data_IF_955399931507
#
_entry.id   IF_955399931507
#
_cell.length_a   1.000
_cell.length_b   1.000
_cell.length_c   1.000
_cell.angle_alpha   90.00
_cell.angle_beta   90.00
_cell.angle_gamma   90.00
#
_symmetry.space_group_name_H-M   'P 1'
#
loop_
_entity.id
_entity.type
_entity.pdbx_description
1 polymer ?
#
# COMPACT_ATOMS: atom_id res chain seq x y z
N UNK A 1 14.50 25.61 -8.05
CA UNK A 1 15.56 24.74 -7.38
C UNK A 1 14.73 23.48 -6.60
N UNK A 2 14.00 22.27 -7.60
CA UNK A 2 13.31 21.51 -7.52
C UNK A 2 13.72 20.35 -6.25
N UNK A 3 13.71 20.78 -4.90
CA UNK A 3 14.21 19.65 -4.28
C UNK A 3 13.56 18.41 -4.51
N UNK A 4 13.54 17.31 -4.72
CA UNK A 4 12.96 16.15 -5.11
C UNK A 4 13.41 15.93 -3.69
N UNK A 5 12.20 16.41 -2.62
CA UNK A 5 11.80 15.45 -1.58
C UNK A 5 11.29 14.29 -1.65
N UNK A 6 12.54 13.23 -0.98
CA UNK A 6 11.97 11.89 -1.36
C UNK A 6 11.30 11.22 -0.24
N UNK A 7 9.58 11.24 -0.54
CA UNK A 7 8.65 10.98 0.22
C UNK A 7 9.11 10.51 1.40
N UNK A 8 8.64 11.16 2.90
CA UNK A 8 9.09 10.15 3.77
C UNK A 8 8.51 9.22 4.10
N UNK A 9 8.43 7.71 4.27
CA UNK A 9 7.49 6.38 4.42
C UNK A 9 7.21 6.49 5.57
N UNK A 10 5.79 5.69 5.23
CA UNK A 10 5.54 4.87 6.44
C UNK A 10 6.58 4.18 7.29
N UNK A 11 6.09 3.36 8.61
CA UNK A 11 7.19 2.19 9.14
C UNK A 11 6.55 1.32 8.90
N UNK A 12 7.22 -0.10 8.55
CA UNK A 12 6.87 -1.22 8.51
C UNK A 12 5.26 -1.59 9.13
N UNK A 13 5.12 -1.30 10.27
CA UNK A 13 3.76 -1.28 11.05
C UNK A 13 2.49 -0.37 10.38
N UNK A 14 3.38 0.40 10.73
CA UNK A 14 2.11 1.67 9.68
C UNK A 14 1.49 1.25 8.43
N UNK A 15 2.75 0.83 7.80
CA UNK A 15 2.54 0.22 6.24
C UNK A 15 1.25 -0.61 6.35
N UNK A 16 1.86 -1.81 7.48
CA UNK A 16 0.97 -3.25 7.60
C UNK A 16 -0.77 -2.80 7.73
N UNK A 17 -0.66 -1.60 8.82
CA UNK A 17 -2.02 -1.28 9.17
C UNK A 17 -2.87 -0.79 7.85
N UNK A 18 -2.27 0.37 6.89
CA UNK A 18 -3.02 0.62 5.97
C UNK A 18 -3.02 -0.23 4.88
N UNK A 19 -2.36 -1.33 4.91
CA UNK A 19 -2.43 -2.20 3.88
C UNK A 19 -3.79 -3.41 4.07
N UNK A 20 -4.09 -3.50 5.44
CA UNK A 20 -5.14 -4.62 5.80
C UNK A 20 -6.68 -3.68 5.49
N UNK A 21 -6.69 -2.21 6.28
CA UNK A 21 -7.55 -1.59 5.44
C UNK A 21 -7.89 -1.25 3.80
N UNK A 22 -7.00 -1.14 3.03
CA UNK A 22 -6.79 -1.03 2.08
C UNK A 22 -7.61 -2.39 1.10
N UNK A 23 -7.22 -3.47 1.95
CA UNK A 23 -7.45 -4.93 1.32
C UNK A 23 -8.77 -5.05 0.99
N UNK A 24 -9.44 -4.45 2.07
CA UNK A 24 -11.02 -4.65 2.80
C UNK A 24 -11.91 -3.76 1.96
N UNK A 25 -11.43 -3.29 0.68
CA UNK A 25 -11.69 -2.15 0.43
C UNK A 25 -12.09 -0.87 0.88
N UNK A 26 -11.51 -0.69 2.49
CA UNK A 26 -11.83 0.54 2.45
C UNK A 26 -11.03 2.16 2.30
N UNK A 27 -11.41 2.85 2.97
CA UNK A 27 -10.48 4.35 3.14
C UNK A 27 -9.80 4.16 4.18
N UNK A 28 -8.48 3.72 4.40
CA UNK A 28 -7.46 3.65 4.96
C UNK A 28 -7.10 5.00 5.67
N UNK A 29 -6.79 5.05 7.45
CA UNK A 29 -6.75 6.51 8.04
C UNK A 29 -5.22 6.43 8.00
N UNK A 30 -4.57 7.53 8.07
CA UNK A 30 -2.94 7.95 8.41
C UNK A 30 -3.71 7.60 10.05
N UNK A 31 -2.19 6.93 10.70
CA UNK A 31 -2.35 6.44 11.98
C UNK A 31 -1.58 7.94 12.86
N UNK A 32 -0.99 8.54 11.84
CA UNK A 32 -0.49 9.96 12.73
C UNK A 32 -0.87 11.06 12.84
N UNK A 33 -2.41 11.32 11.65
CA UNK A 33 -2.79 12.55 11.61
C UNK A 33 -4.43 12.06 11.41
N UNK A 34 -4.90 11.14 11.68
CA UNK A 34 -6.27 10.61 11.34
C UNK A 34 -6.66 10.89 10.11
N UNK A 35 -6.15 11.56 9.30
CA UNK A 35 -6.77 11.59 8.08
C UNK A 35 -6.54 10.56 7.29
N UNK A 36 -7.81 10.92 5.98
CA UNK A 36 -8.55 10.12 4.85
C UNK A 36 -6.77 9.64 4.16
N UNK A 37 -6.41 8.59 3.85
CA UNK A 37 -5.03 8.50 2.80
C UNK A 37 -5.72 8.76 1.48
N UNK A 38 -4.93 8.69 0.22
CA UNK A 38 -5.63 9.33 -1.16
C UNK A 38 -4.86 7.41 -1.66
N UNK A 39 -5.28 6.91 -1.92
CA UNK A 39 -5.87 5.51 -2.71
C UNK A 39 -5.29 5.95 -4.14
N UNK A 40 -3.98 5.56 -4.75
CA UNK A 40 -4.07 6.00 -6.24
C UNK A 40 -4.50 4.60 -6.83
N UNK A 41 -4.79 4.45 -8.09
CA UNK A 41 -5.41 2.96 -9.23
C UNK A 41 -4.28 2.51 -8.91
N UNK A 42 -4.67 1.27 -8.74
CA UNK A 42 -3.60 -0.25 -8.47
C UNK A 42 -2.93 -0.59 -9.85
N UNK A 43 -1.85 -0.43 -10.40
CA UNK A 43 -1.42 -0.76 -11.24
C UNK A 43 -0.65 -2.19 -11.50
N UNK A 44 -1.10 -2.71 -12.29
CA UNK A 44 -0.49 -4.79 -12.60
C UNK A 44 0.56 -4.11 -13.49
N UNK A 45 1.41 -4.92 -12.93
CA UNK A 45 2.52 -4.91 -13.26
C UNK A 45 3.23 -6.61 -13.81
N UNK A 46 3.06 -7.39 -14.65
CA UNK A 46 3.02 -8.47 -14.90
C UNK A 46 2.14 -9.24 -13.64
N UNK A 47 2.94 -10.16 -13.00
CA UNK A 47 2.92 -11.14 -11.93
C UNK A 47 2.70 -10.17 -10.43
N UNK A 48 2.83 -8.90 -10.55
CA UNK A 48 2.46 -8.07 -9.28
C UNK A 48 1.62 -6.96 -9.98
N UNK A 49 0.90 -6.89 -8.44
CA UNK A 49 -0.19 -5.71 -8.30
C UNK A 49 0.96 -4.37 -7.59
N UNK A 50 0.73 -2.96 -7.74
CA UNK A 50 1.31 -1.97 -7.13
C UNK A 50 0.56 -1.11 -7.13
N UNK A 51 0.10 -0.53 -5.85
CA UNK A 51 -1.08 0.64 -5.32
C UNK A 51 -0.03 1.32 -4.73
N UNK A 52 0.23 2.67 -4.81
CA UNK A 52 0.37 4.09 -3.95
C UNK A 52 -0.68 4.35 -3.27
N UNK A 53 -0.63 4.92 -1.89
CA UNK A 53 -1.03 5.60 -1.33
C UNK A 53 -0.52 6.38 -0.40
N UNK A 54 -0.74 7.26 0.02
CA UNK A 54 -0.42 8.65 0.00
C UNK A 54 -1.40 9.27 1.09
N UNK A 55 -0.65 10.35 2.20
CA UNK A 55 -1.22 11.19 2.93
C UNK A 55 -1.04 12.55 2.76
N UNK A 56 -2.15 13.20 2.51
CA UNK A 56 -1.89 14.91 2.20
C UNK A 56 -1.48 15.66 3.09
N UNK A 57 -1.58 15.27 4.38
CA UNK A 57 -1.27 15.78 5.54
C UNK A 57 -0.08 15.90 6.28
N UNK A 58 0.54 14.48 6.02
CA UNK A 58 2.04 14.00 6.16
C UNK A 58 2.52 14.42 5.05
N UNK A 59 2.65 14.47 4.04
CA UNK A 59 3.54 14.14 3.03
C UNK A 59 4.09 12.51 2.70
N UNK A 60 3.52 11.94 3.41
CA UNK A 60 4.19 10.55 3.42
C UNK A 60 2.90 9.39 2.08
N UNK A 61 4.24 8.71 2.10
CA UNK A 61 3.23 7.39 0.96
C UNK A 61 4.38 6.29 1.50
N UNK A 62 3.46 5.42 0.87
CA UNK A 62 3.69 3.82 1.19
C UNK A 62 3.47 3.03 -0.27
N UNK A 63 4.15 2.51 -0.94
CA UNK A 63 3.90 1.69 -2.02
C UNK A 63 3.65 -0.02 -1.75
N UNK A 64 2.91 -0.36 -1.76
CA UNK A 64 1.89 -1.86 -1.58
C UNK A 64 2.17 -2.24 -3.06
N UNK A 65 2.86 -3.60 -2.65
CA UNK A 65 3.19 -4.26 -3.42
C UNK A 65 2.58 -5.59 -3.42
N UNK A 66 2.01 -6.00 -4.14
CA UNK A 66 1.12 -7.35 -3.74
C UNK A 66 1.46 -8.64 -5.60
N UNK A 67 2.51 -9.51 -4.90
CA UNK A 67 2.48 -10.52 -6.34
C UNK A 67 2.09 -11.45 -5.54
N UNK A 68 1.48 -12.13 -6.68
CA UNK A 68 1.23 -13.98 -6.56
C UNK A 68 2.43 -14.61 -6.81
N UNK A 69 2.91 -14.41 -5.52
CA UNK A 69 4.09 -15.48 -5.12
C UNK A 69 3.21 -16.46 -4.30
N UNK A 70 1.92 -16.97 -4.61
CA UNK A 70 1.38 -17.66 -4.19
C UNK A 70 0.35 -18.23 -4.20
N UNK A 71 0.25 -18.57 -5.93
CA UNK A 71 -0.27 -20.10 -6.51
C UNK A 71 0.18 -20.85 -5.36
N UNK A 72 0.57 -21.17 -4.41
CA UNK A 72 -0.14 -22.50 -3.70
C UNK A 72 -1.34 -22.92 -3.55
N UNK A 73 -1.32 -23.94 -4.59
CA UNK A 73 -2.24 -25.15 -5.04
C UNK A 73 -1.57 -25.98 -3.78
N UNK A 74 -2.08 -25.98 -1.99
CA UNK A 74 -1.80 -27.34 -1.49
C UNK A 74 -2.83 -27.89 -1.69
N UNK A 75 -2.37 -28.86 -2.66
CA UNK A 75 -3.04 -29.97 -2.70
C UNK A 75 -4.71 -30.57 -2.60
N UNK A 76 -5.10 -30.93 -3.68
CA UNK A 76 -5.37 -32.57 -3.46
C UNK A 76 -4.99 -33.63 -4.51
N UNK A 77 -4.08 -34.46 -3.86
CA UNK A 77 -3.77 -35.62 -4.80
C UNK A 77 -4.38 -36.89 -4.87
N UNK A 78 -5.56 -36.35 -6.44
CA UNK A 78 -5.55 -38.03 -7.01
C UNK A 78 -4.54 -38.73 -7.33
#
# INVERSE_FOLDING_TARGET
MSTYDTPATFTREEAAAIRAEALDGGSPICPRCNTALILSTPVALDEITVQEISCPMCHRCVILREGEFGSRKRGVKG
#
